data_IF_393799888453
#
_entry.id   IF_393799888453
#
_cell.length_a   1.000
_cell.length_b   1.000
_cell.length_c   1.000
_cell.angle_alpha   90.00
_cell.angle_beta   90.00
_cell.angle_gamma   90.00
#
_symmetry.space_group_name_H-M   'P 1'
#
loop_
_entity.id
_entity.type
_entity.pdbx_description
1 polymer ?
#
# COMPACT_ATOMS: atom_id res chain seq x y z
N UNK A 1 21.50 -23.74 -8.49
CA UNK A 1 20.50 -22.75 -7.95
C UNK A 1 20.72 -21.54 -7.56
N UNK A 2 20.13 -20.91 -7.72
CA UNK A 2 20.18 -19.38 -7.28
C UNK A 2 20.60 -18.81 -5.92
N UNK A 3 21.60 -17.89 -5.82
CA UNK A 3 22.19 -17.64 -4.25
C UNK A 3 20.82 -17.10 -4.07
N UNK A 4 21.04 -17.18 -2.21
CA UNK A 4 20.56 -16.86 -1.26
C UNK A 4 20.69 -15.37 -1.30
N UNK A 5 19.46 -14.47 -1.19
CA UNK A 5 19.80 -13.30 -1.09
C UNK A 5 20.06 -12.85 0.27
N UNK A 6 21.16 -11.94 0.43
CA UNK A 6 22.02 -11.32 1.22
C UNK A 6 21.88 -9.86 1.59
N UNK A 7 22.62 -9.47 0.58
CA UNK A 7 22.24 -7.45 0.53
C UNK A 7 21.38 -6.97 -0.22
N UNK A 8 20.80 -6.03 0.35
CA UNK A 8 19.42 -5.21 -0.45
C UNK A 8 19.49 -3.95 -0.28
N UNK A 9 19.21 -3.72 -1.52
CA UNK A 9 18.87 -2.27 -2.12
C UNK A 9 17.96 -1.83 -1.33
N UNK A 10 17.16 -0.74 -0.51
CA UNK A 10 16.06 -0.58 -0.54
C UNK A 10 15.16 0.95 -0.93
N UNK A 11 15.00 1.41 -1.97
CA UNK A 11 14.66 2.61 -2.50
C UNK A 11 13.20 2.97 -1.90
N UNK A 12 13.15 4.32 -0.91
CA UNK A 12 11.89 4.49 -0.36
C UNK A 12 11.53 4.48 0.96
N UNK A 13 12.51 4.88 1.71
CA UNK A 13 12.24 4.92 2.96
C UNK A 13 11.03 5.67 4.01
N UNK A 14 9.68 5.73 3.33
CA UNK A 14 8.89 6.59 4.16
C UNK A 14 8.14 6.10 4.84
N UNK A 15 7.28 6.98 5.08
CA UNK A 15 6.50 5.88 6.67
C UNK A 15 6.31 4.78 7.10
N UNK A 16 5.93 3.69 5.39
CA UNK A 16 5.97 2.25 5.20
C UNK A 16 7.60 1.58 5.43
N UNK A 17 8.54 2.50 4.18
CA UNK A 17 9.31 1.95 3.86
C UNK A 17 10.42 1.92 4.98
N UNK A 18 10.39 3.05 6.35
CA UNK A 18 11.63 3.07 6.82
C UNK A 18 11.29 1.58 8.11
N UNK A 19 10.21 1.30 8.70
CA UNK A 19 9.98 0.15 9.11
C UNK A 19 10.13 -1.35 8.23
N UNK A 20 9.98 -1.09 7.17
CA UNK A 20 9.97 -2.10 6.48
C UNK A 20 11.75 -2.51 6.58
N UNK A 21 12.05 -1.60 6.17
CA UNK A 21 13.79 -1.71 5.90
C UNK A 21 14.43 -1.93 7.37
N UNK A 22 13.68 -1.75 8.44
CA UNK A 22 14.46 -1.64 9.92
C UNK A 22 14.16 -3.19 9.60
N UNK A 23 13.02 -3.65 9.88
CA UNK A 23 12.90 -5.09 9.88
C UNK A 23 13.53 -6.13 9.05
N UNK A 24 13.88 -5.71 7.80
CA UNK A 24 15.26 -6.62 7.24
C UNK A 24 16.34 -6.44 7.64
N UNK A 25 16.73 -5.17 8.12
CA UNK A 25 18.30 -5.48 8.80
C UNK A 25 17.87 -6.11 10.09
N UNK A 26 16.93 -6.30 10.82
CA UNK A 26 16.69 -6.91 12.31
C UNK A 26 16.90 -8.27 11.46
N UNK A 27 16.12 -8.95 10.49
CA UNK A 27 16.20 -9.94 9.61
C UNK A 27 17.59 -10.53 9.49
N UNK A 28 18.72 -9.40 9.75
CA UNK A 28 20.18 -10.40 9.44
C UNK A 28 20.84 -9.66 7.92
N UNK A 29 19.91 -9.08 6.87
CA UNK A 29 19.91 -9.07 6.23
C UNK A 29 21.20 -7.43 6.00
N UNK A 30 22.13 -7.56 5.18
CA UNK A 30 22.91 -6.35 4.98
C UNK A 30 21.84 -5.24 4.17
N UNK A 31 21.59 -4.64 4.45
CA UNK A 31 20.74 -3.64 3.83
C UNK A 31 21.46 -1.70 3.43
N UNK A 32 21.02 -1.54 2.14
CA UNK A 32 21.81 -0.12 1.73
C UNK A 32 20.38 0.57 1.39
N UNK A 33 19.94 1.43 2.40
CA UNK A 33 18.77 2.67 2.04
C UNK A 33 18.86 3.65 0.97
N UNK A 34 18.31 3.78 -0.07
CA UNK A 34 18.34 5.42 -0.59
C UNK A 34 16.74 5.79 -0.74
N UNK A 35 16.65 7.06 -0.16
CA UNK A 35 15.18 8.40 -0.61
C UNK A 35 15.65 9.77 -1.16
N UNK A 36 14.31 9.53 -2.07
CA UNK A 36 14.49 11.05 -2.86
C UNK A 36 14.69 12.08 -1.41
N UNK A 37 14.50 12.10 0.05
CA UNK A 37 14.45 13.03 0.88
C UNK A 37 15.82 13.01 1.43
N UNK A 38 16.38 14.36 1.26
CA UNK A 38 17.75 14.81 1.96
C UNK A 38 17.68 14.60 3.11
N UNK A 39 19.00 13.71 3.60
CA UNK A 39 19.45 13.42 4.98
C UNK A 39 18.39 12.11 5.59
N UNK A 40 17.56 11.41 4.83
CA UNK A 40 16.58 10.41 5.37
C UNK A 40 17.13 9.49 5.31
N UNK A 41 18.29 8.75 4.02
CA UNK A 41 19.07 7.55 4.23
C UNK A 41 20.51 7.73 5.22
N UNK A 42 20.50 9.11 5.69
CA UNK A 42 21.57 8.55 6.78
C UNK A 42 21.01 8.54 8.03
N UNK A 43 19.98 8.90 8.22
CA UNK A 43 19.42 9.32 9.42
C UNK A 43 19.13 7.38 9.67
N UNK A 44 18.41 7.02 8.76
CA UNK A 44 18.23 5.04 8.95
C UNK A 44 19.60 4.86 9.15
N UNK A 45 20.47 4.63 8.94
CA UNK A 45 22.17 4.10 8.47
C UNK A 45 22.39 4.41 10.71
N UNK A 46 22.19 6.08 10.56
CA UNK A 46 22.66 6.68 12.40
C UNK A 46 21.97 5.25 13.31
N UNK A 47 20.32 5.64 13.30
CA UNK A 47 18.85 5.30 13.54
C UNK A 47 18.83 3.77 14.31
N UNK A 48 19.20 2.97 12.82
CA UNK A 48 18.68 1.61 12.32
C UNK A 48 19.80 0.55 12.48
N UNK A 49 20.68 1.06 11.44
CA UNK A 49 21.80 0.27 10.90
C UNK A 49 21.96 0.41 9.56
N UNK A 50 22.28 -0.91 8.78
CA UNK A 50 22.68 -0.55 7.26
C UNK A 50 23.73 0.31 6.93
N UNK A 51 23.09 0.63 5.84
CA UNK A 51 23.94 1.86 5.02
C UNK A 51 23.25 2.72 4.63
N UNK A 52 23.52 3.97 4.15
CA UNK A 52 23.31 4.63 3.31
C UNK A 52 23.74 5.26 1.57
N UNK A 53 23.49 5.31 0.61
CA UNK A 53 23.27 5.54 -0.32
C UNK A 53 22.91 6.86 -0.99
N UNK A 54 23.64 7.57 -1.65
CA UNK A 54 22.60 9.05 -2.34
C UNK A 54 22.25 8.98 -3.64
N UNK A 55 21.81 7.40 -4.36
CA UNK A 55 21.47 6.98 -5.19
C UNK A 55 21.03 5.82 -5.54
N UNK A 56 19.95 5.21 -6.06
CA UNK A 56 19.37 4.10 -6.60
C UNK A 56 20.56 3.27 -6.73
N UNK A 57 21.52 3.67 -7.82
CA UNK A 57 22.65 3.06 -8.73
C UNK A 57 23.65 2.79 -7.41
N UNK A 58 23.39 3.76 -6.57
CA UNK A 58 24.95 3.35 -5.47
C UNK A 58 24.17 2.33 -4.42
N UNK A 59 22.97 2.65 -3.80
CA UNK A 59 22.24 1.73 -3.43
C UNK A 59 22.45 0.16 -3.82
N UNK A 60 22.28 -0.09 -5.45
CA UNK A 60 22.12 -1.61 -6.22
C UNK A 60 23.66 -2.07 -6.08
N UNK A 61 24.68 -1.21 -6.33
CA UNK A 61 26.00 -1.91 -6.42
C UNK A 61 26.48 -2.97 -5.85
N UNK A 62 26.35 -4.03 -6.05
CA UNK A 62 26.53 -5.42 -5.13
C UNK A 62 25.51 -6.07 -4.58
N UNK A 63 24.12 -5.28 -4.49
CA UNK A 63 23.30 -6.17 -4.05
C UNK A 63 22.51 -7.03 -4.66
N UNK A 64 22.13 -8.11 -4.24
CA UNK A 64 21.36 -9.12 -4.61
C UNK A 64 19.67 -9.34 -5.31
N UNK A 65 19.35 -8.31 -4.37
CA UNK A 65 18.15 -7.94 -4.79
C UNK A 65 18.14 -6.14 -4.04
N UNK A 66 16.80 -5.44 -5.50
CA UNK A 66 16.45 -4.22 -5.00
C UNK A 66 14.87 -4.49 -4.23
N UNK A 67 14.90 -3.42 -3.46
CA UNK A 67 13.35 -3.88 -3.03
C UNK A 67 12.70 -2.27 -2.87
N UNK A 68 11.69 -1.69 -3.66
CA UNK A 68 10.94 -0.74 -3.73
C UNK A 68 10.14 -0.36 -3.31
N UNK A 69 9.67 0.73 -1.77
CA UNK A 69 8.06 1.34 -1.61
C UNK A 69 7.78 2.33 -1.96
N UNK A 70 7.49 2.84 -2.69
CA UNK A 70 7.34 4.53 -3.41
C UNK A 70 5.71 5.00 -3.13
N UNK A 71 5.58 6.38 -3.94
CA UNK A 71 3.72 6.48 -3.73
C UNK A 71 3.42 6.20 -4.90
N UNK A 72 3.95 5.82 -5.71
CA UNK A 72 3.38 5.46 -7.62
C UNK A 72 4.07 4.43 -8.17
N UNK A 73 3.72 4.42 -9.55
CA UNK A 73 4.50 3.53 -10.61
C UNK A 73 5.32 3.94 -11.30
N UNK A 74 4.97 5.48 -11.22
CA UNK A 74 6.25 6.29 -12.09
C UNK A 74 7.16 6.24 -11.04
N UNK A 75 6.86 6.37 -9.83
CA UNK A 75 8.55 6.60 -9.41
C UNK A 75 8.81 5.44 -9.18
N UNK A 76 8.08 4.01 -9.50
CA UNK A 76 9.44 2.89 -9.32
C UNK A 76 9.94 2.94 -10.82
N UNK A 77 9.59 3.34 -11.87
CA UNK A 77 10.14 3.67 -13.10
C UNK A 77 11.18 4.18 -12.71
N UNK A 78 10.93 5.58 -12.39
CA UNK A 78 12.69 6.30 -12.01
C UNK A 78 13.51 5.51 -11.30
N UNK A 79 13.11 5.16 -10.19
CA UNK A 79 14.03 4.30 -9.04
C UNK A 79 14.45 2.80 -10.36
N UNK A 80 14.03 2.37 -11.05
CA UNK A 80 14.68 1.50 -12.11
C UNK A 80 15.78 1.91 -13.03
N UNK A 81 15.07 3.53 -13.69
CA UNK A 81 15.83 3.84 -14.46
C UNK A 81 17.56 4.36 -13.54
N UNK A 82 17.19 4.81 -12.56
CA UNK A 82 18.82 5.13 -11.63
C UNK A 82 19.46 4.06 -11.18
N UNK A 83 18.56 3.11 -11.24
CA UNK A 83 19.28 1.59 -10.58
C UNK A 83 19.89 1.31 -11.85
N UNK A 84 19.66 1.36 -13.24
CA UNK A 84 19.89 0.35 -14.40
C UNK A 84 21.53 1.06 -14.50
N UNK A 85 22.36 1.61 -14.03
CA UNK A 85 23.54 1.38 -14.16
C UNK A 85 23.97 0.30 -13.42
N UNK A 86 23.93 -0.21 -12.15
CA UNK A 86 24.41 -1.12 -11.37
C UNK A 86 23.33 -2.30 -11.18
N UNK A 87 22.14 -2.53 -11.89
CA UNK A 87 21.45 -3.68 -12.33
C UNK A 87 22.45 -4.94 -12.73
N UNK A 88 22.23 -5.67 -12.59
CA UNK A 88 22.78 -7.30 -13.18
C UNK A 88 22.21 -8.57 -13.23
N UNK A 89 22.16 -9.04 -14.70
CA UNK A 89 21.71 -10.34 -14.36
C UNK A 89 21.72 -11.21 -12.83
N UNK A 90 20.43 -11.69 -13.30
CA UNK A 90 20.15 -13.00 -11.83
C UNK A 90 19.77 -12.02 -10.50
N UNK A 91 19.93 -10.90 -10.44
CA UNK A 91 19.02 -9.57 -9.70
C UNK A 91 17.83 -9.98 -9.19
N UNK A 92 17.07 -9.45 -7.92
CA UNK A 92 15.58 -10.21 -8.18
C UNK A 92 15.34 -8.33 -7.78
N UNK A 93 14.23 -8.01 -8.15
CA UNK A 93 13.15 -6.44 -8.00
C UNK A 93 12.14 -6.69 -7.35
N UNK A 94 11.71 -6.60 -6.20
CA UNK A 94 10.74 -7.03 -5.28
C UNK A 94 10.23 -5.60 -5.16
N UNK A 95 9.13 -5.34 -6.19
CA UNK A 95 8.17 -3.98 -6.00
C UNK A 95 7.21 -4.09 -5.08
N UNK A 96 7.58 -3.92 -4.11
CA UNK A 96 5.93 -3.59 -2.37
C UNK A 96 5.50 -2.20 -2.46
N UNK A 97 5.62 -0.90 -3.65
CA UNK A 97 4.38 -0.47 -4.00
C UNK A 97 3.15 -0.26 -4.06
N UNK A 98 1.87 -0.06 -4.24
CA UNK A 98 0.71 -0.32 -4.62
C UNK A 98 0.67 0.70 -5.80
N UNK A 99 1.27 0.10 -7.48
CA UNK A 99 1.07 0.39 -8.28
C UNK A 99 0.36 0.01 -9.93
N UNK A 100 0.26 0.28 -10.84
CA UNK A 100 -0.64 -0.33 -12.00
C UNK A 100 -0.22 -1.44 -12.27
N UNK A 101 -1.29 -2.53 -12.75
CA UNK A 101 -0.44 -3.72 -12.95
C UNK A 101 0.25 -3.92 -14.62
N UNK A 102 -0.40 -2.47 -15.60
CA UNK A 102 0.02 -2.66 -17.02
C UNK A 102 1.26 -1.93 -16.60
N UNK A 103 1.78 -1.02 -15.56
CA UNK A 103 3.18 -0.46 -16.19
C UNK A 103 3.85 -1.64 -15.22
N UNK A 104 3.47 -2.24 -14.04
CA UNK A 104 4.36 -3.09 -13.63
C UNK A 104 5.14 -4.30 -14.73
N UNK A 105 3.97 -4.84 -15.20
CA UNK A 105 4.51 -5.78 -16.66
C UNK A 105 5.21 -4.38 -17.80
N UNK A 106 4.95 -3.70 -18.13
CA UNK A 106 6.01 -3.33 -18.81
C UNK A 106 7.86 -2.94 -18.22
N UNK A 107 7.80 -2.86 -16.90
CA UNK A 107 8.75 -2.66 -16.08
C UNK A 107 9.38 -4.19 -16.02
N UNK A 108 8.53 -4.92 -15.72
CA UNK A 108 9.43 -6.19 -15.65
C UNK A 108 10.17 -6.99 -17.17
N UNK A 109 9.33 -6.12 -18.45
CA UNK A 109 9.63 -6.71 -19.51
C UNK A 109 10.95 -6.01 -19.81
N UNK A 110 11.53 -4.47 -19.43
CA UNK A 110 12.30 -3.71 -19.13
C UNK A 110 13.48 -4.12 -18.94
N UNK A 111 13.31 -5.04 -17.54
CA UNK A 111 13.97 -5.62 -16.74
C UNK A 111 14.62 -6.64 -16.52
N UNK A 112 13.31 -7.65 -17.51
CA UNK A 112 14.09 -8.78 -18.31
C UNK A 112 14.65 -8.88 -19.07
N UNK A 113 14.82 -8.02 -19.95
CA UNK A 113 16.18 -7.07 -21.41
C UNK A 113 17.41 -7.16 -20.90
N UNK A 114 17.63 -7.02 -19.53
CA UNK A 114 18.79 -6.98 -18.86
C UNK A 114 18.80 -8.26 -17.46
N UNK A 115 18.08 -9.04 -17.77
CA UNK A 115 18.46 -10.74 -16.98
C UNK A 115 18.08 -10.65 -15.52
N UNK A 116 17.25 -9.38 -14.93
CA UNK A 116 16.87 -8.95 -13.85
C UNK A 116 15.43 -9.25 -14.10
N UNK A 117 14.61 -10.71 -12.50
CA UNK A 117 13.42 -10.54 -12.47
C UNK A 117 12.63 -9.70 -11.63
N UNK A 118 11.34 -9.13 -12.28
CA UNK A 118 10.64 -8.06 -11.23
C UNK A 118 9.77 -9.56 -10.58
N UNK A 119 9.60 -9.18 -9.12
CA UNK A 119 8.46 -9.73 -9.03
C UNK A 119 6.96 -8.46 -8.07
N UNK A 120 5.66 -8.49 -8.23
CA UNK A 120 5.16 -7.51 -7.46
C UNK A 120 4.85 -7.65 -6.52
N UNK A 121 4.85 -7.21 -4.83
CA UNK A 121 4.39 -7.88 -3.79
C UNK A 121 3.84 -6.67 -3.35
N UNK A 122 3.14 -5.81 -3.20
CA UNK A 122 2.19 -4.76 -2.63
C UNK A 122 1.44 -5.02 -1.15
N UNK A 123 1.42 -4.31 -0.09
CA UNK A 123 1.57 -4.71 1.09
C UNK A 123 0.07 -3.96 1.84
N UNK A 124 -0.41 -4.73 2.68
CA UNK A 124 -1.70 -4.21 3.52
C UNK A 124 -1.25 -4.34 4.96
N UNK A 125 -1.91 -3.37 5.91
CA UNK A 125 -1.56 -3.63 7.42
C UNK A 125 -1.48 -1.79 7.85
N UNK A 126 -0.84 -0.84 6.91
CA UNK A 126 -0.44 -0.06 7.55
C UNK A 126 0.94 0.35 8.13
N UNK A 127 1.28 1.65 8.80
CA UNK A 127 2.67 1.77 9.77
C UNK A 127 2.70 0.64 10.78
N UNK A 128 1.34 0.51 11.69
CA UNK A 128 1.62 -0.43 12.86
C UNK A 128 2.18 -1.39 12.33
N UNK A 129 1.64 -2.59 11.20
CA UNK A 129 1.60 -3.54 11.16
C UNK A 129 3.25 -3.64 10.62
N UNK A 130 3.57 -2.66 9.22
CA UNK A 130 4.98 -2.47 8.85
C UNK A 130 6.29 -2.46 9.92
N UNK A 131 5.80 -1.47 11.46
CA UNK A 131 6.72 -1.84 12.40
C UNK A 131 6.87 -2.90 13.38
N UNK A 132 5.54 -3.98 13.29
CA UNK A 132 6.07 -5.35 13.95
C UNK A 132 5.96 -6.24 12.82
N UNK A 133 6.45 -5.84 11.61
CA UNK A 133 6.78 -7.15 10.81
C UNK A 133 5.64 -7.57 10.25
N UNK A 134 4.63 -7.57 10.36
CA UNK A 134 3.25 -8.32 10.45
C UNK A 134 2.56 -7.68 9.16
N UNK A 135 2.57 -7.78 8.06
CA UNK A 135 2.29 -7.28 6.88
C UNK A 135 1.56 -8.15 5.83
N UNK A 136 0.59 -8.32 5.61
CA UNK A 136 0.14 -8.94 4.57
C UNK A 136 0.13 -8.60 3.40
N UNK A 137 1.04 -9.63 2.13
CA UNK A 137 2.08 -9.42 1.32
C UNK A 137 1.27 -10.04 -0.22
N UNK A 138 0.93 -9.40 -0.87
CA UNK A 138 -0.27 -9.95 -2.24
C UNK A 138 0.69 -10.08 -3.65
N UNK A 139 1.32 -11.04 -3.71
CA UNK A 139 2.65 -11.30 -4.66
C UNK A 139 2.43 -11.74 -5.44
N UNK A 140 2.74 -11.36 -6.53
CA UNK A 140 2.53 -11.37 -7.86
C UNK A 140 4.05 -11.94 -8.87
N UNK A 141 4.40 -12.76 -10.19
CA UNK A 141 5.46 -12.91 -10.76
C UNK A 141 5.64 -14.78 -10.35
N UNK A 142 6.70 -14.89 -11.28
CA UNK A 142 7.06 -16.63 -11.21
C UNK A 142 7.43 -16.99 -9.83
N UNK A 143 6.97 -18.49 -9.92
CA UNK A 143 6.94 -19.26 -8.91
C UNK A 143 8.71 -19.34 -8.06
N UNK A 144 9.56 -19.52 -8.93
CA UNK A 144 10.82 -19.48 -8.58
C UNK A 144 11.33 -18.36 -8.40
N UNK A 145 10.68 -17.30 -9.07
CA UNK A 145 11.64 -15.85 -8.53
C UNK A 145 10.60 -15.82 -6.66
N UNK A 146 9.56 -15.78 -6.68
CA UNK A 146 8.70 -16.10 -5.49
C UNK A 146 9.27 -16.52 -4.56
N UNK A 147 10.22 -17.86 -4.69
CA UNK A 147 10.89 -18.72 -3.55
C UNK A 147 11.82 -18.37 -2.99
N UNK A 148 12.78 -17.30 -4.28
CA UNK A 148 13.82 -16.60 -3.90
C UNK A 148 13.25 -15.58 -3.00
N UNK A 149 12.34 -14.43 -2.96
CA UNK A 149 12.10 -13.44 -2.44
C UNK A 149 11.26 -13.75 -0.94
N UNK A 150 10.41 -14.99 -0.91
CA UNK A 150 10.22 -15.05 0.17
C UNK A 150 10.59 -15.12 1.61
N UNK A 151 12.23 -15.50 1.96
CA UNK A 151 12.80 -14.85 2.81
C UNK A 151 12.77 -13.59 3.54
N UNK A 152 13.36 -12.47 2.02
CA UNK A 152 12.71 -11.15 2.15
C UNK A 152 11.62 -10.65 2.68
N UNK A 153 10.48 -11.36 1.71
CA UNK A 153 9.58 -11.06 2.38
C UNK A 153 8.71 -11.26 3.74
N UNK A 154 9.19 -12.64 4.15
CA UNK A 154 8.99 -12.83 5.61
C UNK A 154 9.69 -12.16 7.06
N UNK A 155 10.40 -11.36 6.75
CA UNK A 155 11.24 -10.26 7.75
C UNK A 155 9.94 -9.28 7.53
N UNK A 156 9.79 -9.21 6.44
CA UNK A 156 8.32 -7.91 6.53
C UNK A 156 6.83 -7.86 6.80
N UNK A 157 6.65 -9.12 6.67
CA UNK A 157 5.17 -10.13 7.25
C UNK A 157 5.02 -11.58 7.25
N UNK A 158 3.68 -11.46 7.58
CA UNK A 158 3.59 -13.02 8.35
C UNK A 158 2.72 -13.31 7.52
N UNK A 159 2.08 -12.50 6.15
CA UNK A 159 1.09 -13.49 5.69
C UNK A 159 1.09 -12.99 4.03
N UNK A 160 1.86 -14.24 3.15
CA UNK A 160 2.25 -13.61 1.92
C UNK A 160 0.97 -14.51 1.12
N UNK A 161 0.52 -14.14 0.33
CA UNK A 161 -0.40 -14.49 -0.51
C UNK A 161 0.32 -14.76 -2.01
N UNK A 162 0.46 -15.49 -3.20
CA UNK A 162 1.01 -15.46 -4.51
C UNK A 162 -0.37 -15.62 -4.98
N UNK A 163 -0.70 -14.50 -5.93
CA UNK A 163 -1.84 -13.59 -6.60
C UNK A 163 -2.14 -14.70 -7.77
N UNK A 164 -0.57 -14.53 -8.63
CA UNK A 164 -0.59 -15.30 -9.97
C UNK A 164 0.56 -14.81 -10.55
N UNK A 165 0.56 -14.56 -11.92
CA UNK A 165 1.56 -13.68 -12.11
C UNK A 165 2.02 -12.27 -12.45
N UNK A 166 3.23 -11.83 -12.94
CA UNK A 166 3.64 -10.11 -12.89
C UNK A 166 2.38 -9.19 -12.81
N UNK A 167 2.09 -8.52 -11.92
CA UNK A 167 0.87 -7.49 -12.36
C UNK A 167 -0.35 -8.27 -10.76
N UNK A 168 -0.21 -9.50 -10.73
CA UNK A 168 -1.26 -9.88 -9.90
C UNK A 168 -1.68 -9.38 -8.74
N UNK A 169 -0.32 -9.34 -7.88
CA UNK A 169 0.15 -8.68 -6.63
C UNK A 169 -0.72 -7.42 -6.80
N UNK A 170 -0.36 -6.55 -7.25
CA UNK A 170 -0.70 -5.06 -7.83
C UNK A 170 -2.73 -4.95 -8.16
N UNK A 171 -2.79 -5.86 -8.95
CA UNK A 171 -4.45 -5.87 -9.01
C UNK A 171 -5.17 -6.51 -7.86
N UNK A 172 -4.54 -7.43 -7.33
CA UNK A 172 -5.30 -7.99 -5.67
C UNK A 172 -5.25 -6.78 -4.57
N UNK A 173 -4.33 -6.09 -4.66
CA UNK A 173 -4.00 -4.99 -4.25
C UNK A 173 -5.61 -3.70 -4.14
N UNK A 174 -5.39 -3.44 -5.36
CA UNK A 174 -6.89 -2.35 -6.01
C UNK A 174 -7.56 -2.99 -5.23
N UNK A 175 -7.50 -4.26 -5.74
CA UNK A 175 -9.53 -5.11 -5.80
C UNK A 175 -9.61 -5.12 -3.63
N UNK A 176 -8.66 -4.91 -2.98
CA UNK A 176 -8.69 -4.93 -1.79
C UNK A 176 -8.90 -3.93 -1.39
N UNK A 177 -8.43 -2.80 -2.03
CA UNK A 177 -8.57 -1.52 -1.58
C UNK A 177 -10.09 -0.88 -2.29
N UNK A 178 -10.06 -1.20 -3.03
CA UNK A 178 -11.86 -0.85 -3.80
C UNK A 178 -12.79 -1.25 -2.78
N UNK A 179 -13.01 -2.31 -2.24
CA UNK A 179 -13.32 -3.17 -0.83
C UNK A 179 -13.69 -2.45 -0.21
N UNK A 180 -12.76 -2.14 0.33
CA UNK A 180 -12.22 -1.25 1.90
C UNK A 180 -12.88 0.54 1.96
N UNK A 181 -12.81 0.59 0.48
CA UNK A 181 -13.36 1.72 0.37
C UNK A 181 -15.02 1.82 -0.05
N UNK A 182 -15.62 0.82 -0.73
CA UNK A 182 -17.01 0.68 -0.71
C UNK A 182 -17.53 0.50 0.41
N UNK A 183 -16.80 -0.21 1.37
CA UNK A 183 -17.50 -0.64 2.70
C UNK A 183 -17.10 0.48 3.77
N UNK A 184 -16.13 1.24 3.61
CA UNK A 184 -16.18 2.64 4.24
C UNK A 184 -17.20 3.65 4.29
N UNK A 185 -17.26 3.82 2.60
CA UNK A 185 -18.71 4.27 2.14
C UNK A 185 -19.97 4.08 2.55
N UNK A 186 -20.42 2.95 2.48
CA UNK A 186 -21.91 2.35 2.52
C UNK A 186 -21.99 2.46 3.99
N UNK A 187 -20.93 2.31 4.46
CA UNK A 187 -21.02 2.13 5.92
C UNK A 187 -21.02 3.54 7.30
N UNK A 188 -20.97 4.20 6.71
CA UNK A 188 -20.75 5.87 7.11
C UNK A 188 -21.95 6.39 6.27
N UNK A 189 -22.63 6.06 5.52
CA UNK A 189 -24.11 6.36 4.93
C UNK A 189 -25.22 5.38 6.03
N UNK A 190 -24.89 4.41 6.52
CA UNK A 190 -25.93 3.55 7.40
C UNK A 190 -25.94 4.69 8.25
N UNK A 191 -24.42 4.53 9.34
CA UNK A 191 -24.54 5.50 10.20
C UNK A 191 -25.34 6.70 10.57
N UNK A 192 -25.05 7.64 9.73
CA UNK A 192 -25.82 8.88 9.17
C UNK A 192 -27.47 8.34 8.90
N UNK A 193 -28.04 7.50 8.23
CA UNK A 193 -29.22 7.59 8.43
C UNK A 193 -29.11 7.01 9.75
N UNK A 194 -28.93 6.11 10.41
CA UNK A 194 -29.18 5.51 11.63
C UNK A 194 -29.70 6.36 13.11
N UNK A 195 -28.61 7.06 12.99
CA UNK A 195 -28.44 8.43 14.01
C UNK A 195 -29.65 9.55 13.72
N UNK A 196 -29.92 9.81 12.20
CA UNK A 196 -31.21 10.47 12.30
C UNK A 196 -32.67 9.83 12.36
N UNK A 197 -32.74 8.72 12.67
CA UNK A 197 -33.57 7.76 13.26
C UNK A 197 -33.89 7.58 14.09
N UNK A 198 -32.61 8.04 15.34
CA UNK A 198 -32.70 8.35 16.77
C UNK A 198 -31.36 7.04 17.17
N UNK A 199 -31.14 6.82 16.50
CA UNK A 199 -29.97 5.47 17.05
C UNK A 199 -28.58 5.70 17.72
N UNK A 200 -27.66 5.00 18.14
CA UNK A 200 -26.90 5.25 18.74
C UNK A 200 -25.61 5.07 17.87
N UNK A 201 -24.55 5.98 17.52
CA UNK A 201 -23.60 5.40 16.46
C UNK A 201 -23.08 4.52 16.90
N UNK A 202 -22.44 4.50 18.00
CA UNK A 202 -21.57 3.63 18.73
C UNK A 202 -22.13 2.25 18.72
N UNK A 203 -23.30 2.02 19.32
CA UNK A 203 -23.81 0.79 19.62
C UNK A 203 -24.33 0.18 17.94
N UNK A 204 -24.86 1.32 16.80
CA UNK A 204 -24.86 0.86 15.62
C UNK A 204 -23.78 -0.05 14.80
N UNK A 205 -22.17 0.83 15.47
CA UNK A 205 -20.85 -0.10 15.15
C UNK A 205 -20.97 -1.29 15.37
N UNK A 206 -21.09 -1.50 16.56
CA UNK A 206 -21.16 -2.86 17.94
C UNK A 206 -22.09 -3.57 17.69
N UNK A 207 -23.58 -3.42 16.66
CA UNK A 207 -24.34 -4.41 16.15
C UNK A 207 -23.66 -5.07 14.88
N UNK A 208 -23.22 -3.60 14.21
CA UNK A 208 -22.71 -4.17 12.97
C UNK A 208 -21.25 -5.09 12.72
N UNK A 209 -20.60 -5.31 13.85
CA UNK A 209 -19.23 -5.72 14.20
C UNK A 209 -20.16 -7.66 14.81
N UNK A 210 -20.68 -7.79 15.15
CA UNK A 210 -21.54 -8.78 15.40
C UNK A 210 -22.72 -9.30 14.31
N UNK A 211 -22.67 -8.68 13.64
CA UNK A 211 -24.01 -9.33 11.83
C UNK A 211 -23.13 -9.18 10.85
N UNK A 212 -24.30 -9.42 9.85
CA UNK A 212 -23.03 -9.85 8.46
C UNK A 212 -22.68 -8.05 7.59
N UNK A 213 -23.27 -7.18 8.36
CA UNK A 213 -22.15 -5.89 8.00
C UNK A 213 -21.28 -5.72 8.31
N UNK A 214 -20.34 -6.99 9.05
CA UNK A 214 -19.14 -6.36 9.45
C UNK A 214 -18.09 -6.25 8.34
N UNK A 215 -17.22 -5.23 8.43
CA UNK A 215 -15.97 -4.77 7.73
C UNK A 215 -15.39 -4.64 7.99
N UNK A 216 -13.73 -4.01 7.85
CA UNK A 216 -12.63 -3.95 8.56
C UNK A 216 -13.09 -2.33 8.85
N UNK A 217 -13.71 -1.77 8.36
CA UNK A 217 -14.09 -0.15 8.27
C UNK A 217 -14.84 -0.31 9.84
N UNK A 218 -15.69 -1.05 9.96
CA UNK A 218 -16.79 -1.04 11.02
C UNK A 218 -15.73 -1.48 12.48
N UNK A 219 -14.78 -2.13 12.29
CA UNK A 219 -14.03 -3.29 13.44
C UNK A 219 -13.16 -1.90 13.73
N UNK A 220 -11.83 -1.19 12.70
CA UNK A 220 -11.06 -1.03 12.82
C UNK A 220 -10.65 0.72 12.47
N UNK A 221 -11.78 1.31 11.79
CA UNK A 221 -11.98 3.12 11.52
C UNK A 221 -12.96 3.29 12.13
N UNK A 222 -14.31 3.30 12.53
CA UNK A 222 -15.79 3.88 12.52
C UNK A 222 -15.24 4.44 14.02
N UNK A 223 -15.35 3.63 14.74
CA UNK A 223 -14.76 4.20 16.69
C UNK A 223 -13.74 5.02 16.39
N UNK A 224 -12.61 4.09 16.16
CA UNK A 224 -11.27 5.11 16.05
C UNK A 224 -10.65 6.20 15.65
N UNK A 225 -11.77 6.60 14.86
CA UNK A 225 -11.15 7.59 14.02
C UNK A 225 -12.14 8.44 13.35
N UNK A 226 -13.64 8.04 13.40
CA UNK A 226 -14.94 8.66 12.27
C UNK A 226 -15.58 9.32 13.86
N UNK A 227 -15.96 8.49 14.43
CA UNK A 227 -16.50 8.90 15.98
C UNK A 227 -15.89 9.65 16.50
N UNK A 228 -15.00 9.34 17.14
CA UNK A 228 -13.56 10.34 18.09
C UNK A 228 -13.05 11.39 17.39
N UNK A 229 -13.71 11.42 16.01
CA UNK A 229 -13.07 12.39 15.18
C UNK A 229 -11.53 12.85 14.82
N UNK A 230 -10.53 11.84 15.14
CA UNK A 230 -9.49 11.77 15.09
C UNK A 230 -9.04 12.06 13.44
N UNK A 231 -9.60 11.17 12.64
CA UNK A 231 -9.06 10.98 11.09
C UNK A 231 -7.48 10.80 11.06
N UNK A 232 -7.01 9.70 11.77
CA UNK A 232 -5.85 9.59 11.36
C UNK A 232 -5.37 8.04 11.57
N UNK A 233 -6.41 7.20 10.62
CA UNK A 233 -5.76 6.21 10.39
C UNK A 233 -4.00 5.82 9.84
N UNK A 234 -3.36 6.90 8.66
CA UNK A 234 -2.23 6.20 8.51
C UNK A 234 -2.07 6.38 7.39
N UNK A 235 -3.26 6.57 6.23
CA UNK A 235 -3.41 6.19 4.94
C UNK A 235 -3.85 7.12 4.55
N UNK A 236 -3.39 7.96 3.81
CA UNK A 236 -4.02 9.07 3.20
C UNK A 236 -4.90 9.06 1.64
N UNK A 237 -6.24 9.98 1.95
CA UNK A 237 -7.42 10.23 0.76
C UNK A 237 -6.95 9.90 -0.51
N UNK A 238 -5.86 10.73 -0.99
CA UNK A 238 -4.81 10.67 -2.06
C UNK A 238 -4.84 9.05 -2.34
N UNK A 239 -4.09 8.85 -1.75
CA UNK A 239 -3.80 7.54 -1.98
C UNK A 239 -4.81 5.97 -2.11
N UNK A 240 -6.51 6.55 -1.44
CA UNK A 240 -7.40 5.82 -1.45
C UNK A 240 -8.05 5.85 -2.60
N UNK A 241 -8.09 7.17 -3.50
CA UNK A 241 -8.45 7.52 -4.55
C UNK A 241 -7.80 7.02 -5.51
N UNK A 242 -5.97 6.98 -5.48
CA UNK A 242 -5.33 6.47 -6.38
C UNK A 242 -5.51 4.86 -6.75
N UNK A 243 -5.50 4.00 -5.91
CA UNK A 243 -5.86 2.71 -5.88
C UNK A 243 -7.37 2.36 -6.55
N UNK A 244 -8.40 2.62 -5.87
CA UNK A 244 -9.43 2.77 -6.50
C UNK A 244 -9.63 3.10 -7.76
N UNK A 245 -8.85 4.21 -8.76
CA UNK A 245 -8.65 4.42 -9.59
C UNK A 245 -7.74 3.37 -10.72
N UNK A 246 -6.70 2.36 -9.66
CA UNK A 246 -6.16 1.43 -10.32
C UNK A 246 -7.21 0.12 -10.56
N UNK A 247 -7.99 0.28 -9.37
CA UNK A 247 -9.25 -1.21 -9.36
C UNK A 247 -9.63 -0.93 -10.58
N UNK A 248 -10.64 0.08 -11.39
CA UNK A 248 -11.16 0.37 -12.38
C UNK A 248 -10.67 -0.04 -13.69
N UNK A 249 -9.36 0.77 -13.67
CA UNK A 249 -8.47 0.20 -14.84
C UNK A 249 -8.31 -1.29 -15.06
N UNK A 250 -8.02 -1.79 -14.25
CA UNK A 250 -8.24 -3.52 -14.27
C UNK A 250 -9.83 -3.83 -14.14
N UNK A 251 -10.31 -3.46 -13.97
CA UNK A 251 -11.84 -3.57 -14.62
C UNK A 251 -12.08 -3.18 -16.10
N UNK A 252 -11.50 -2.04 -16.89
CA UNK A 252 -11.41 -2.02 -18.33
C UNK A 252 -10.67 -2.97 -18.96
N UNK A 253 -9.72 -3.29 -18.58
CA UNK A 253 -8.14 -4.13 -18.93
C UNK A 253 -9.11 -5.87 -19.46
N UNK A 254 -9.75 -5.49 -17.89
CA UNK A 254 -11.07 -7.63 -18.15
C UNK A 254 -12.27 -7.03 -19.04
N UNK A 255 -12.42 -6.18 -19.52
CA UNK A 255 -13.93 -5.36 -19.93
C UNK A 255 -14.91 -5.95 -19.05
N UNK A 256 -14.40 -5.92 -17.33
CA UNK A 256 -16.18 -6.26 -16.50
C UNK A 256 -16.63 -4.75 -16.35
N UNK A 257 -18.04 -4.58 -16.16
CA UNK A 257 -18.80 -3.90 -15.60
C UNK A 257 -18.76 -3.40 -14.57
N UNK A 258 -18.31 -2.57 -13.76
CA UNK A 258 -18.33 -2.01 -12.40
C UNK A 258 -18.97 -0.82 -12.19
N UNK A 259 -20.49 -0.68 -12.31
CA UNK A 259 -21.00 0.73 -12.04
C UNK A 259 -21.09 1.13 -10.51
N UNK A 260 -21.13 0.21 -9.68
CA UNK A 260 -20.57 0.30 -8.15
C UNK A 260 -19.46 0.91 -7.54
N UNK A 261 -18.49 0.26 -8.21
CA UNK A 261 -17.50 0.72 -8.37
C UNK A 261 -16.78 2.34 -8.73
N UNK A 262 -17.63 2.65 -10.22
CA UNK A 262 -17.40 3.90 -10.82
C UNK A 262 -18.27 4.82 -10.03
N UNK A 263 -18.86 4.71 -9.11
CA UNK A 263 -19.78 5.49 -8.58
C UNK A 263 -19.18 6.01 -7.17
N UNK A 264 -18.55 4.59 -6.21
CA UNK A 264 -17.69 4.78 -5.44
C UNK A 264 -16.54 5.74 -5.99
N UNK A 265 -16.39 5.49 -6.78
CA UNK A 265 -14.72 6.68 -7.03
C UNK A 265 -15.21 8.05 -7.51
N UNK A 266 -16.22 7.80 -7.75
CA UNK A 266 -16.33 9.59 -8.34
C UNK A 266 -16.50 10.36 -6.73
N UNK A 267 -17.39 9.36 -5.87
CA UNK A 267 -17.65 10.00 -4.21
C UNK A 267 -16.00 10.10 -3.57
N UNK A 268 -15.52 9.23 -3.87
CA UNK A 268 -13.48 9.43 -2.74
C UNK A 268 -13.30 10.52 -3.87
N UNK A 269 -13.28 11.01 -5.31
CA UNK A 269 -12.39 11.77 -6.00
C UNK A 269 -13.34 13.06 -5.52
N UNK A 270 -14.77 13.50 -5.23
CA UNK A 270 -14.85 14.52 -4.41
C UNK A 270 -14.77 14.61 -2.72
N UNK A 271 -14.30 14.01 -2.30
CA UNK A 271 -14.12 14.15 -0.95
C UNK A 271 -12.84 14.72 -1.18
N UNK A 272 -11.75 14.06 -2.22
CA UNK A 272 -10.57 14.48 -2.49
C UNK A 272 -10.58 16.16 -3.04
N UNK A 273 -11.29 16.40 -3.92
CA UNK A 273 -11.43 17.73 -4.42
C UNK A 273 -12.19 18.69 -3.34
N UNK A 274 -12.84 18.32 -2.40
CA UNK A 274 -13.59 19.43 -1.89
C UNK A 274 -13.05 19.43 -0.16
N UNK A 275 -12.22 18.38 0.78
CA UNK A 275 -11.23 18.70 1.60
C UNK A 275 -10.35 19.10 1.52
N UNK A 276 -9.57 19.71 2.55
CA UNK A 276 -8.05 20.61 2.73
C UNK A 276 -7.16 19.10 1.93
N UNK A 277 -5.97 19.42 1.58
CA UNK A 277 -4.93 18.58 1.04
C UNK A 277 -4.44 17.91 1.93
N UNK A 278 -3.97 16.29 2.03
CA UNK A 278 -3.16 16.00 3.10
C UNK A 278 -3.88 15.03 4.35
N UNK A 279 -5.39 15.09 4.06
CA UNK A 279 -6.46 14.54 4.60
C UNK A 279 -6.05 13.04 5.01
N UNK A 280 -6.04 12.50 5.98
CA UNK A 280 -6.58 10.82 5.75
C UNK A 280 -7.67 9.59 5.62
N UNK A 281 -7.71 8.76 4.85
CA UNK A 281 -8.81 8.81 4.51
C UNK A 281 -9.57 8.34 5.10
N UNK A 282 -10.18 8.42 6.18
CA UNK A 282 -11.22 8.24 7.29
C UNK A 282 -12.32 9.71 7.27
N UNK A 283 -11.55 10.74 6.63
CA UNK A 283 -11.86 11.74 6.51
C UNK A 283 -13.04 12.11 5.26
N UNK A 284 -12.85 11.09 4.32
CA UNK A 284 -13.85 10.93 3.13
C UNK A 284 -15.19 11.40 4.13
N UNK A 285 -15.24 10.90 5.62
CA UNK A 285 -16.78 10.72 6.36
C UNK A 285 -17.30 12.07 5.82
N UNK A 286 -16.36 13.13 6.46
CA UNK A 286 -16.69 14.97 6.05
C UNK A 286 -17.47 15.01 5.28
N UNK A 287 -17.45 14.48 4.00
CA UNK A 287 -18.03 14.65 2.90
C UNK A 287 -19.46 14.03 2.83
N UNK A 288 -19.49 12.84 3.51
CA UNK A 288 -21.24 12.64 3.67
C UNK A 288 -21.79 13.17 4.72
N UNK A 289 -21.25 13.42 5.56
CA UNK A 289 -21.88 14.38 6.72
C UNK A 289 -22.34 15.73 6.56
N UNK A 290 -21.63 16.31 4.95
CA UNK A 290 -21.51 17.39 4.71
C UNK A 290 -22.78 17.36 3.74
N UNK A 291 -23.33 16.19 2.81
CA UNK A 291 -24.03 15.85 1.38
C UNK A 291 -25.43 15.66 3.11
N UNK A 292 -24.91 15.02 4.31
CA UNK A 292 -26.31 15.34 4.99
C UNK A 292 -26.41 16.08 5.73
N UNK A 293 -25.93 17.21 5.91
CA UNK A 293 -26.16 18.32 6.68
C UNK A 293 -25.83 17.53 8.29
N UNK A 294 -25.54 16.56 8.69
CA UNK A 294 -24.97 15.67 9.74
C UNK A 294 -23.91 15.29 10.30
N UNK A 295 -23.89 15.64 11.52
CA UNK A 295 -21.91 15.40 11.90
C UNK A 295 -22.32 13.76 12.61
N UNK A 296 -21.62 12.96 12.45
CA UNK A 296 -21.30 11.54 13.25
C UNK A 296 -21.04 11.98 14.62
N UNK A 297 -21.36 10.91 15.58
CA UNK A 297 -20.95 11.28 17.39
C UNK A 297 -21.00 12.19 17.51
N UNK A 298 -21.50 13.92 17.12
CA UNK A 298 -22.34 14.73 18.04
C UNK A 298 -23.33 14.79 18.87
N UNK A 299 -22.96 15.13 19.67
CA UNK A 299 -24.33 15.43 21.05
C UNK A 299 -25.14 16.27 19.93
N UNK A 300 -26.73 15.72 19.76
CA UNK A 300 -27.96 16.90 19.49
C UNK A 300 -28.01 17.64 20.62
#
# INVERSE_FOLDING_TARGET
>A
MAEAIKRIAFAGIGNMGWPMAANLVKGGFDVTVCDAAPGRAESFAREVGGRAAASPAEAAQGADAVVTIVPTSAQVAQVVDAAMPALRPEMLFIDMTSGQPGKTREIAAELGALGVTLVDCPVSGGVPRAKSGQLAIMAGGEAAALDRAEPVLKAMGTSIHRCGGIGAGQAMKALNNLVSAGGFLIGVEALLVGQRFGLDANTMVDVLNESSGMNNSTRLKFKQHVLSRRFESGFSLDLMVKDIGIALEVARETATPTPYAALCREIWAAAQAMLEPGQDHTGMAKLSERLANEVLGGNK
#
